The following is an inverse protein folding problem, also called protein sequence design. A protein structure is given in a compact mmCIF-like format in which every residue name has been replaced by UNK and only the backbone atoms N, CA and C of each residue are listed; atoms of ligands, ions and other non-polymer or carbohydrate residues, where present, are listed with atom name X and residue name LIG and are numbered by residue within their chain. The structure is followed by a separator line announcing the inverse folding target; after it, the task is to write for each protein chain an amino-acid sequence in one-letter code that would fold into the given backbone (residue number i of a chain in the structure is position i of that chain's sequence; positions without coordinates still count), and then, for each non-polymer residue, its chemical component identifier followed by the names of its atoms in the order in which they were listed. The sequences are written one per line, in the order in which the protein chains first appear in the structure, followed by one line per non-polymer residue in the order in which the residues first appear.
data_IF_279903746796
#
_entry.id   IF_279903746796
#
_cell.length_a   1.000
_cell.length_b   1.000
_cell.length_c   1.000
_cell.angle_alpha   90.00
_cell.angle_beta   90.00
_cell.angle_gamma   90.00
#
_symmetry.space_group_name_H-M   'P 1'
#
loop_
_entity.id
_entity.type
_entity.pdbx_description
1 polymer ?
#
# COMPACT_ATOMS: atom_id res chain seq x y z
N UNK A 1 2.85 -13.45 22.34
CA UNK A 1 3.30 -12.18 22.47
C UNK A 1 2.49 -11.35 21.57
N UNK A 2 1.68 -10.06 21.87
CA UNK A 2 1.06 -9.08 20.99
C UNK A 2 2.57 -8.07 20.56
N UNK A 3 3.00 -7.96 19.76
CA UNK A 3 3.93 -7.12 19.41
C UNK A 3 3.49 -5.31 19.60
N UNK A 4 3.30 -4.55 20.52
CA UNK A 4 2.79 -3.38 20.09
C UNK A 4 3.78 -2.00 19.32
N UNK A 5 3.12 -2.04 18.05
CA UNK A 5 4.31 -1.05 17.19
C UNK A 5 3.90 0.34 17.04
N UNK A 6 4.59 1.01 16.90
CA UNK A 6 4.69 2.78 16.65
C UNK A 6 5.63 3.25 15.47
N UNK A 7 4.82 3.77 14.66
CA UNK A 7 5.65 4.93 13.70
C UNK A 7 6.17 5.88 14.37
N UNK A 8 7.81 6.12 13.61
CA UNK A 8 8.27 7.61 13.90
C UNK A 8 9.16 7.96 12.70
N UNK A 9 8.60 9.03 12.14
CA UNK A 9 9.62 9.16 10.67
C UNK A 9 10.97 9.50 10.77
N UNK A 10 11.81 9.29 9.96
CA UNK A 10 13.10 9.15 10.19
C UNK A 10 13.92 10.29 10.77
N UNK A 11 13.49 11.70 10.90
CA UNK A 11 14.06 13.05 11.50
C UNK A 11 13.73 12.61 12.95
N UNK A 12 12.68 11.44 13.43
CA UNK A 12 12.48 11.37 15.02
C UNK A 12 13.30 10.28 15.53
N UNK A 13 14.41 9.51 14.66
CA UNK A 13 15.05 8.55 14.81
C UNK A 13 16.56 8.76 15.55
N UNK A 14 17.06 8.57 16.16
CA UNK A 14 18.64 8.65 16.23
C UNK A 14 19.43 6.94 17.07
N UNK A 15 20.50 6.98 16.45
CA UNK A 15 20.98 5.93 17.34
C UNK A 15 21.15 5.34 18.64
N UNK A 16 20.42 6.18 19.53
CA UNK A 16 20.00 5.94 20.94
C UNK A 16 18.60 6.08 21.32
N UNK A 17 17.71 6.49 20.62
CA UNK A 17 16.33 7.46 21.23
C UNK A 17 15.39 7.67 19.95
N UNK A 18 14.22 7.04 19.72
CA UNK A 18 13.25 7.53 19.09
C UNK A 18 12.31 8.53 19.86
N UNK A 19 11.59 9.60 19.26
CA UNK A 19 10.30 10.54 19.57
C UNK A 19 9.25 10.42 18.88
N UNK A 20 8.18 9.59 19.33
CA UNK A 20 6.90 9.58 18.99
C UNK A 20 6.51 11.14 19.16
N UNK A 21 5.64 10.79 18.06
CA UNK A 21 4.43 12.34 17.76
C UNK A 21 3.53 12.07 18.64
N UNK A 22 2.71 13.00 18.34
CA UNK A 22 1.47 13.26 19.13
C UNK A 22 0.38 12.29 19.46
N UNK A 23 -0.23 11.73 18.15
CA UNK A 23 -0.92 10.66 17.90
C UNK A 23 -0.61 9.23 18.37
N UNK A 24 0.87 8.75 18.21
CA UNK A 24 1.76 7.72 18.37
C UNK A 24 1.54 7.52 20.09
N UNK A 25 2.09 8.60 20.55
CA UNK A 25 1.78 9.01 22.12
C UNK A 25 0.62 9.09 22.61
N UNK A 26 -0.78 9.54 22.27
CA UNK A 26 -1.48 9.42 22.79
C UNK A 26 -2.06 7.73 22.86
N UNK A 27 -2.07 7.38 21.59
CA UNK A 27 -2.15 5.77 21.36
C UNK A 27 -1.76 4.69 22.62
N UNK A 28 0.00 5.04 22.62
CA UNK A 28 0.69 4.69 23.46
C UNK A 28 0.13 4.64 25.07
N UNK A 29 -0.06 5.73 25.44
CA UNK A 29 -0.13 6.19 27.03
C UNK A 29 -1.76 5.84 27.55
N UNK A 30 -2.51 6.16 26.21
CA UNK A 30 -4.32 6.23 26.53
C UNK A 30 -4.92 4.75 26.00
N UNK A 31 -4.79 4.32 24.75
CA UNK A 31 -5.46 3.48 24.49
C UNK A 31 -4.79 1.97 24.95
N UNK A 32 -3.31 1.29 24.86
CA UNK A 32 -2.36 0.90 25.30
C UNK A 32 -1.98 0.73 26.69
N UNK A 33 -1.87 1.95 27.78
CA UNK A 33 -1.78 1.99 28.88
C UNK A 33 -0.24 1.88 29.15
N UNK A 34 0.26 1.94 28.73
CA UNK A 34 1.96 1.55 28.59
C UNK A 34 2.31 2.03 29.43
N UNK A 35 3.68 1.81 30.37
CA UNK A 35 4.20 2.62 31.34
C UNK A 35 5.83 2.91 30.88
N UNK A 36 6.54 3.62 31.46
CA UNK A 36 7.74 3.76 31.42
C UNK A 36 8.66 2.14 32.02
N UNK A 37 9.20 1.88 30.98
CA UNK A 37 10.45 0.40 31.10
C UNK A 37 9.40 -0.64 30.74
N UNK A 38 8.28 -0.12 30.02
CA UNK A 38 7.55 -1.39 28.48
C UNK A 38 8.12 -1.50 27.51
N UNK A 39 8.49 -2.86 26.88
CA UNK A 39 9.18 -3.11 25.79
C UNK A 39 7.64 -2.73 24.26
N UNK A 40 8.22 -2.32 23.60
CA UNK A 40 7.81 -1.59 22.43
C UNK A 40 8.45 -2.07 20.87
N UNK A 41 8.01 -2.00 19.72
CA UNK A 41 8.87 -1.27 18.69
C UNK A 41 8.67 -0.38 17.72
N UNK A 42 9.29 0.11 17.21
CA UNK A 42 9.01 1.58 16.48
C UNK A 42 9.79 1.30 15.14
N UNK A 43 9.01 1.92 14.11
CA UNK A 43 9.79 1.53 12.35
C UNK A 43 9.55 2.94 11.81
N UNK A 44 10.20 3.11 11.16
CA UNK A 44 10.41 4.51 10.31
C UNK A 44 9.42 4.88 8.99
N UNK A 45 9.06 3.72 8.62
CA UNK A 45 8.07 3.63 7.30
C UNK A 45 9.42 3.53 5.95
N UNK A 46 10.57 3.27 6.32
CA UNK A 46 11.70 3.09 4.85
C UNK A 46 12.40 2.28 4.93
N UNK A 47 11.90 1.02 6.03
CA UNK A 47 12.25 -0.27 5.82
C UNK A 47 13.50 -0.61 7.21
N UNK A 48 13.34 0.05 8.35
CA UNK A 48 14.27 -0.17 9.45
C UNK A 48 13.36 -0.24 10.74
N UNK A 49 13.15 -1.55 11.92
CA UNK A 49 12.62 -1.48 12.94
C UNK A 49 13.90 -1.58 13.72
N UNK A 50 12.82 -1.46 15.42
CA UNK A 50 13.76 -0.96 16.36
C UNK A 50 12.77 -1.62 17.59
N UNK A 51 13.58 -2.49 17.95
CA UNK A 51 13.21 -2.86 19.64
C UNK A 51 13.34 -1.86 20.92
N UNK A 52 12.74 -1.37 22.11
CA UNK A 52 13.02 -0.04 22.36
C UNK A 52 12.40 -0.09 23.54
N UNK A 53 12.60 0.16 24.84
CA UNK A 53 11.94 0.81 26.09
C UNK A 53 11.47 2.10 26.24
N UNK A 54 10.04 2.09 26.70
CA UNK A 54 9.85 3.16 26.82
C UNK A 54 10.76 4.11 28.16
N UNK A 55 11.13 5.07 27.88
CA UNK A 55 11.71 6.62 28.98
C UNK A 55 10.85 6.53 29.53
N UNK A 56 10.35 8.13 28.33
CA UNK A 56 9.28 8.79 29.39
C UNK A 56 8.07 9.20 28.32
N UNK A 57 7.05 9.13 29.11
CA UNK A 57 5.87 9.29 28.51
C UNK A 57 5.13 11.01 28.92
N UNK A 58 5.25 12.07 27.76
CA UNK A 58 4.96 13.05 28.02
C UNK A 58 3.38 13.48 27.51
N UNK A 59 2.60 14.58 27.61
CA UNK A 59 0.76 14.59 27.32
C UNK A 59 1.05 14.37 25.39
N UNK A 60 1.93 14.83 24.81
CA UNK A 60 2.43 15.06 23.20
C UNK A 60 3.62 14.25 22.40
N UNK A 61 4.28 13.60 23.64
CA UNK A 61 5.53 12.76 23.25
C UNK A 61 5.79 11.82 24.09
N UNK A 62 6.23 10.73 23.44
CA UNK A 62 7.03 9.57 24.29
C UNK A 62 8.38 9.65 23.68
N UNK A 63 9.33 9.04 24.72
CA UNK A 63 10.70 9.21 24.23
C UNK A 63 11.24 7.24 24.70
N UNK A 64 11.16 6.80 23.69
CA UNK A 64 12.08 5.81 23.79
C UNK A 64 13.31 5.59 23.52
N UNK A 65 14.37 4.42 24.52
CA UNK A 65 15.23 4.12 24.22
C UNK A 65 15.71 2.96 23.70
N UNK A 66 16.22 2.87 22.30
CA UNK A 66 16.11 2.34 21.17
C UNK A 66 17.55 0.90 22.15
N UNK A 67 16.63 -0.79 22.32
CA UNK A 67 17.81 -1.27 22.48
C UNK A 67 18.09 -2.11 21.42
N UNK A 68 17.44 -2.13 20.10
CA UNK A 68 18.42 -3.12 19.36
C UNK A 68 17.57 -2.57 17.85
N UNK A 69 18.29 -2.71 17.11
CA UNK A 69 17.42 -2.69 15.25
C UNK A 69 17.09 -4.09 14.83
N UNK A 70 16.44 -4.41 14.47
CA UNK A 70 16.11 -5.61 13.55
C UNK A 70 16.36 -6.17 12.18
N UNK A 71 16.74 -6.66 12.04
CA UNK A 71 17.44 -7.33 10.85
C UNK A 71 17.19 -8.42 10.10
N UNK A 72 15.42 -8.60 10.52
CA UNK A 72 14.83 -9.61 9.32
C UNK A 72 14.50 -8.93 8.25
N UNK A 73 14.38 -9.57 7.43
CA UNK A 73 13.45 -9.51 6.32
C UNK A 73 12.13 -9.59 6.00
N UNK A 74 11.04 -8.29 6.18
CA UNK A 74 9.83 -8.85 5.89
C UNK A 74 9.04 -8.01 4.75
N UNK A 75 9.81 -7.11 3.95
CA UNK A 75 9.52 -7.09 2.72
C UNK A 75 9.50 -7.76 2.09
N UNK A 76 8.43 -8.02 0.82
CA UNK A 76 8.10 -8.72 -0.16
C UNK A 76 9.24 -7.95 -1.67
N UNK A 77 10.35 -9.26 -1.87
CA UNK A 77 11.55 -8.31 -3.01
C UNK A 77 10.84 -7.52 -4.29
N UNK A 78 9.23 -7.80 -4.74
CA UNK A 78 8.97 -7.11 -5.51
C UNK A 78 8.38 -5.93 -5.39
N UNK A 79 8.61 -4.44 -6.74
CA UNK A 79 8.13 -3.69 -6.54
C UNK A 79 6.79 -3.69 -7.45
N UNK A 80 5.79 -3.36 -6.69
CA UNK A 80 4.60 -3.90 -6.64
C UNK A 80 3.48 -2.42 -7.13
N UNK A 81 3.36 -1.75 -8.15
CA UNK A 81 2.33 -0.42 -8.23
C UNK A 81 0.90 -1.14 -8.69
N UNK A 82 0.00 -0.73 -7.75
CA UNK A 82 -1.35 -0.67 -8.10
C UNK A 82 -1.77 0.56 -8.56
N UNK A 83 -2.34 0.38 -9.76
CA UNK A 83 -3.12 1.56 -10.57
C UNK A 83 -4.51 1.21 -10.16
N UNK A 84 -5.30 1.50 -9.35
CA UNK A 84 -6.51 1.38 -9.14
C UNK A 84 -7.41 2.63 -9.57
N UNK A 85 -8.41 2.29 -10.86
CA UNK A 85 -9.46 3.11 -10.79
C UNK A 85 -10.35 3.75 -9.15
N UNK A 86 -10.51 4.99 -9.56
CA UNK A 86 -11.59 5.20 -8.12
C UNK A 86 -12.73 5.13 -8.41
N UNK A 87 -13.36 4.31 -7.02
CA UNK A 87 -14.62 3.40 -6.75
C UNK A 87 -15.36 4.57 -5.67
N UNK A 88 -16.43 4.09 -5.14
CA UNK A 88 -16.76 4.02 -3.96
C UNK A 88 -15.65 4.07 -2.85
N UNK A 89 -16.09 5.82 -1.74
CA UNK A 89 -15.04 5.73 -1.03
C UNK A 89 -14.24 4.52 0.29
N UNK A 90 -15.58 4.44 0.64
CA UNK A 90 -15.34 3.08 1.40
C UNK A 90 -14.56 2.10 0.63
N UNK A 91 -15.06 1.24 -0.44
CA UNK A 91 -14.31 0.18 -1.29
C UNK A 91 -13.00 0.84 -1.56
N UNK A 92 -12.85 2.21 -1.56
CA UNK A 92 -11.35 2.55 -2.17
C UNK A 92 -10.49 2.33 -0.76
N UNK A 93 -11.13 2.48 0.31
CA UNK A 93 -10.45 2.89 1.57
C UNK A 93 -9.99 1.23 1.61
N UNK A 94 -10.91 0.35 1.71
CA UNK A 94 -10.70 -1.20 1.83
C UNK A 94 -9.61 -1.58 1.03
N UNK A 95 -9.78 -0.87 -0.58
CA UNK A 95 -8.62 -1.25 -1.37
C UNK A 95 -7.05 -1.25 -0.74
N UNK A 96 -6.74 0.71 -0.39
CA UNK A 96 -5.28 0.76 0.60
C UNK A 96 -5.09 0.13 1.13
N UNK A 97 -6.01 -0.59 2.15
CA UNK A 97 -5.81 -0.98 3.10
C UNK A 97 -5.09 -2.89 3.06
N UNK A 98 -6.17 -3.62 2.35
CA UNK A 98 -5.18 -5.00 1.66
C UNK A 98 -4.38 -5.09 1.03
N UNK A 99 -4.11 -2.95 -0.09
CA UNK A 99 -3.06 -3.69 -0.65
C UNK A 99 -1.84 -3.58 -0.41
N UNK A 100 -1.69 -2.74 1.10
CA UNK A 100 -0.86 -2.79 1.78
C UNK A 100 -0.46 -3.90 2.14
N UNK A 101 -1.43 -4.90 2.83
CA UNK A 101 -1.46 -5.92 3.70
C UNK A 101 -0.52 -7.06 3.01
N UNK A 102 -0.85 -6.70 1.45
CA UNK A 102 -0.42 -7.52 0.73
C UNK A 102 0.90 -7.10 -0.30
N UNK A 103 1.75 -6.51 0.17
CA UNK A 103 2.89 -5.94 -0.30
C UNK A 103 3.11 -4.82 -1.20
N UNK A 104 1.97 -4.32 -1.71
CA UNK A 104 2.31 -3.16 -2.68
C UNK A 104 3.17 -2.05 -2.31
N UNK A 105 3.65 -1.63 -2.92
CA UNK A 105 4.52 -0.57 -2.62
C UNK A 105 4.35 0.53 -3.33
N UNK A 106 3.94 1.39 -3.75
CA UNK A 106 3.11 2.10 -4.31
C UNK A 106 1.60 2.10 -5.07
N UNK A 107 0.43 2.87 -4.62
CA UNK A 107 -0.79 2.77 -5.36
C UNK A 107 -1.45 4.05 -5.92
N UNK A 108 -1.46 4.09 -6.73
CA UNK A 108 -2.16 5.05 -8.16
C UNK A 108 -3.52 5.12 -8.39
N UNK A 109 -4.40 6.40 -7.64
CA UNK A 109 -5.64 6.41 -7.69
C UNK A 109 -5.50 7.17 -9.47
N UNK A 110 -6.56 6.15 -10.08
CA UNK A 110 -6.80 6.63 -10.99
C UNK A 110 -8.46 7.45 -11.56
N UNK A 111 -7.97 8.59 -12.59
CA UNK A 111 -9.64 8.64 -13.27
C UNK A 111 -9.53 7.96 -14.74
N UNK A 112 -10.24 7.15 -14.49
CA UNK A 112 -10.87 6.56 -15.71
C UNK A 112 -12.12 7.24 -16.23
N UNK A 113 -12.46 6.80 -18.20
CA UNK A 113 -13.10 7.20 -18.22
C UNK A 113 -14.97 6.65 -17.62
N UNK A 114 -15.12 5.52 -17.11
CA UNK A 114 -16.42 4.88 -16.07
C UNK A 114 -16.32 4.90 -15.08
N UNK A 115 -14.72 6.06 -14.35
CA UNK A 115 -14.84 6.47 -12.76
C UNK A 115 -16.36 6.97 -12.61
N UNK A 116 -16.76 6.61 -11.12
CA UNK A 116 -17.71 7.63 -10.31
C UNK A 116 -17.11 9.18 -10.46
N UNK A 117 -16.08 9.59 -9.52
CA UNK A 117 -15.54 10.47 -9.12
C UNK A 117 -14.27 11.17 -9.96
N UNK A 118 -14.91 12.04 -10.46
CA UNK A 118 -14.03 12.68 -11.51
C UNK A 118 -14.16 14.73 -11.18
N UNK A 119 -14.31 14.44 -10.16
CA UNK A 119 -14.50 16.08 -9.44
C UNK A 119 -13.04 16.57 -8.32
N UNK A 120 -12.24 17.49 -8.62
CA UNK A 120 -11.05 17.55 -8.29
C UNK A 120 -11.24 17.88 -6.44
N UNK A 121 -12.74 18.58 -5.77
CA UNK A 121 -13.13 18.79 -4.75
C UNK A 121 -12.90 17.26 -3.77
N UNK A 122 -12.16 18.03 -2.38
CA UNK A 122 -11.54 17.26 -1.61
C UNK A 122 -10.47 16.13 -1.73
N UNK A 123 -9.66 16.10 -3.13
CA UNK A 123 -8.62 15.27 -3.40
C UNK A 123 -7.66 15.66 -1.97
N UNK A 124 -6.96 16.48 -1.62
CA UNK A 124 -5.99 16.04 -0.70
C UNK A 124 -6.36 15.79 0.95
N UNK A 125 -7.91 15.84 1.38
CA UNK A 125 -8.54 15.13 2.65
C UNK A 125 -8.53 13.56 2.59
N UNK A 126 -8.70 12.89 1.05
CA UNK A 126 -8.85 11.31 0.38
C UNK A 126 -7.63 11.22 0.47
N UNK A 127 -6.30 11.87 -0.10
CA UNK A 127 -5.11 10.92 -0.04
C UNK A 127 -4.68 10.95 1.61
N UNK A 128 -4.61 12.53 1.97
CA UNK A 128 -4.17 12.17 3.69
C UNK A 128 -5.15 10.83 4.76
N UNK A 129 -6.04 10.80 3.94
CA UNK A 129 -6.94 9.94 4.42
C UNK A 129 -6.47 8.28 4.15
N UNK A 130 -6.28 7.97 2.82
CA UNK A 130 -5.53 7.05 2.15
C UNK A 130 -4.29 6.63 2.88
N UNK A 131 -3.48 8.01 3.18
CA UNK A 131 -2.15 7.48 3.87
C UNK A 131 -2.09 7.19 5.01
N UNK A 132 -3.25 7.79 6.51
CA UNK A 132 -3.51 7.12 7.38
C UNK A 132 -3.67 5.61 7.36
N UNK A 133 -4.87 5.50 6.11
CA UNK A 133 -5.31 3.99 6.27
C UNK A 133 -4.23 2.82 5.73
N UNK A 134 -2.92 3.37 5.12
CA UNK A 134 -2.13 3.00 4.97
C UNK A 134 -0.80 2.71 5.69
N UNK A 135 -0.96 3.88 6.35
CA UNK A 135 -0.10 3.47 8.07
C UNK A 135 -0.73 2.79 8.87
N UNK A 136 -1.89 2.31 8.98
CA UNK A 136 -2.08 1.69 10.13
C UNK A 136 -2.47 0.28 9.88
N UNK A 137 -2.42 0.15 8.28
CA UNK A 137 -2.45 -1.17 8.12
C UNK A 137 -1.13 -2.01 8.19
N UNK A 138 0.36 -0.91 8.02
CA UNK A 138 1.50 -1.41 7.90
C UNK A 138 1.98 -1.86 9.39
N UNK A 139 0.95 -0.88 10.36
CA UNK A 139 1.53 -1.02 11.68
C UNK A 139 1.10 -2.87 11.96
N UNK A 140 -0.08 -3.16 11.52
CA UNK A 140 -1.13 -4.40 12.29
C UNK A 140 -0.62 -5.20 11.22
N UNK A 141 0.17 -5.34 9.54
CA UNK A 141 0.16 -6.64 9.10
C UNK A 141 1.97 -6.47 9.40
N UNK A 142 2.04 -6.03 10.02
CA UNK A 142 3.87 -5.72 10.32
C UNK A 142 5.17 -5.46 9.39
N UNK A 143 4.63 -5.11 8.34
CA UNK A 143 5.96 -4.11 6.87
C UNK A 143 6.41 -3.20 7.98
N UNK A 144 7.66 -2.97 7.51
CA UNK A 144 8.29 -2.10 7.76
C UNK A 144 8.55 -0.71 6.77
N UNK A 145 7.85 -0.70 5.85
CA UNK A 145 7.97 -0.11 4.71
C UNK A 145 6.38 0.23 4.17
N UNK A 146 6.17 1.87 4.28
CA UNK A 146 4.81 2.62 3.94
C UNK A 146 4.74 2.04 2.37
N UNK A 147 3.64 2.14 2.19
CA UNK A 147 3.35 2.00 0.52
C UNK A 147 3.11 3.29 0.41
N UNK A 148 3.74 4.13 -0.64
CA UNK A 148 3.65 5.18 -1.29
C UNK A 148 2.16 5.29 -1.87
N UNK A 149 1.19 6.42 -1.39
CA UNK A 149 0.16 7.28 -2.37
C UNK A 149 0.26 8.38 -3.12
N UNK A 150 0.24 7.86 -4.42
CA UNK A 150 0.36 9.04 -5.18
C UNK A 150 -0.93 9.86 -5.39
N UNK A 151 -0.10 10.87 -5.77
CA UNK A 151 -1.37 11.84 -6.27
C UNK A 151 -2.54 11.03 -7.08
N UNK A 152 -3.77 11.48 -7.14
CA UNK A 152 -4.59 10.98 -8.67
C UNK A 152 -4.40 11.43 -9.90
N UNK A 153 -3.71 10.67 -10.95
CA UNK A 153 -3.69 10.94 -12.33
C UNK A 153 -4.31 10.22 -13.28
N UNK A 154 -4.90 10.69 -14.45
CA UNK A 154 -5.29 10.34 -15.51
C UNK A 154 -4.78 8.78 -15.94
N UNK A 155 -5.84 7.99 -16.61
CA UNK A 155 -5.27 6.53 -16.77
C UNK A 155 -4.08 6.46 -18.12
N UNK A 156 -4.16 7.74 -18.76
CA UNK A 156 -2.57 7.57 -19.55
C UNK A 156 -1.82 8.25 -19.40
N UNK A 157 -1.75 9.23 -18.25
CA UNK A 157 -0.13 9.39 -17.54
C UNK A 157 0.28 7.96 -16.59
N UNK A 158 -0.48 7.21 -15.75
CA UNK A 158 -0.23 6.33 -15.33
C UNK A 158 0.34 5.39 -16.15
N UNK A 159 -0.35 4.87 -17.78
CA UNK A 159 0.76 4.42 -18.76
C UNK A 159 1.83 4.62 -19.01
N UNK A 160 2.33 5.81 -19.26
CA UNK A 160 3.50 6.57 -19.67
C UNK A 160 4.51 6.72 -18.88
N UNK A 161 4.01 6.57 -17.41
CA UNK A 161 5.03 6.20 -16.55
C UNK A 161 5.55 5.26 -16.15
N UNK A 162 4.94 4.32 -16.39
CA UNK A 162 5.09 2.55 -15.70
C UNK A 162 6.10 2.32 -17.12
N UNK A 163 7.06 2.66 -17.19
CA UNK A 163 8.34 2.37 -18.18
C UNK A 163 9.19 0.90 -17.95
N UNK A 164 9.28 0.65 -16.61
CA UNK A 164 10.11 -0.58 -16.04
C UNK A 164 9.27 -2.01 -15.91
N UNK A 165 9.80 -2.94 -15.73
CA UNK A 165 9.12 -4.16 -15.77
C UNK A 165 7.64 -4.92 -16.31
N UNK A 166 7.41 -5.43 -15.87
CA UNK A 166 5.94 -6.22 -16.56
C UNK A 166 4.83 -5.27 -16.23
N UNK A 167 3.84 -4.65 -16.78
CA UNK A 167 3.00 -3.70 -17.15
C UNK A 167 1.48 -4.84 -17.04
N UNK A 168 0.56 -5.29 -16.25
CA UNK A 168 -0.01 -6.01 -16.34
C UNK A 168 -2.11 -4.92 -15.97
N UNK A 169 -3.36 -5.01 -17.19
CA UNK A 169 -4.11 -4.73 -17.34
C UNK A 169 -5.27 -5.81 -16.24
N UNK A 170 -5.55 -5.65 -16.10
CA UNK A 170 -7.00 -6.91 -15.69
C UNK A 170 -8.46 -6.51 -16.16
N UNK A 171 -8.77 -7.49 -16.81
CA UNK A 171 -10.22 -7.10 -17.61
C UNK A 171 -11.27 -7.93 -17.48
N UNK A 172 -12.39 -7.71 -17.40
CA UNK A 172 -13.40 -8.69 -17.83
C UNK A 172 -13.80 -9.43 -18.71
N UNK A 173 -13.37 -9.13 -20.02
CA UNK A 173 -13.59 -9.48 -21.57
C UNK A 173 -11.79 -9.17 -21.91
N UNK A 174 -11.58 -10.59 -22.31
CA UNK A 174 -10.40 -11.13 -23.04
C UNK A 174 -8.96 -10.91 -21.93
N UNK A 175 -8.36 -11.94 -22.42
CA UNK A 175 -6.82 -11.55 -21.79
C UNK A 175 -6.41 -12.87 -21.18
N UNK A 176 -5.32 -12.99 -21.15
CA UNK A 176 -4.61 -14.90 -20.78
C UNK A 176 -5.11 -14.97 -19.27
N UNK A 177 -4.39 -15.87 -18.91
CA UNK A 177 -4.52 -16.37 -17.52
C UNK A 177 -2.96 -15.81 -17.17
N UNK A 178 -3.38 -15.94 -15.71
CA UNK A 178 -1.80 -15.09 -14.95
C UNK A 178 -0.49 -16.11 -14.73
N UNK A 179 -0.90 -17.69 -15.29
CA UNK A 179 0.34 -18.60 -15.50
C UNK A 179 1.05 -18.61 -16.04
N UNK A 180 1.43 -17.30 -17.10
CA UNK A 180 2.15 -17.01 -17.90
C UNK A 180 2.54 -15.54 -17.45
N UNK A 181 3.05 -15.23 -16.44
CA UNK A 181 3.75 -13.98 -16.20
C UNK A 181 5.14 -14.35 -16.17
N UNK A 182 6.34 -13.77 -16.89
CA UNK A 182 7.57 -13.74 -16.64
C UNK A 182 8.40 -13.38 -15.27
N UNK A 183 9.31 -14.04 -14.91
CA UNK A 183 9.66 -13.39 -13.63
C UNK A 183 10.14 -12.06 -14.21
N UNK A 184 9.93 -10.60 -13.03
CA UNK A 184 10.33 -9.66 -13.27
C UNK A 184 10.30 -8.99 -11.80
N UNK A 185 11.17 -8.17 -11.25
CA UNK A 185 11.42 -7.52 -9.94
C UNK A 185 10.70 -6.63 -9.77
N UNK A 186 9.78 -5.68 -11.43
CA UNK A 186 9.00 -4.82 -11.08
C UNK A 186 8.06 -5.35 -11.78
N UNK A 187 6.91 -4.35 -10.94
CA UNK A 187 5.02 -4.88 -11.84
C UNK A 187 4.33 -3.82 -11.85
N UNK A 188 3.40 -3.27 -12.51
CA UNK A 188 2.47 -2.33 -12.76
C UNK A 188 1.17 -3.03 -12.55
N UNK A 189 0.31 -3.13 -11.91
CA UNK A 189 -1.21 -3.41 -12.02
C UNK A 189 -2.28 -2.59 -12.38
N UNK A 190 -2.76 -2.28 -13.51
CA UNK A 190 -3.86 -1.30 -13.52
C UNK A 190 -5.68 -2.37 -13.53
N UNK A 191 -6.40 -1.70 -12.45
CA UNK A 191 -7.82 -2.02 -12.09
C UNK A 191 -8.70 -1.46 -12.55
N UNK A 192 -9.53 -1.48 -13.20
CA UNK A 192 -10.86 -0.31 -13.34
C UNK A 192 -11.94 -0.71 -12.57
N UNK A 193 -12.45 0.19 -12.94
CA UNK A 193 -14.00 0.54 -12.20
C UNK A 193 -14.94 0.14 -12.46
N UNK A 194 -16.51 -0.05 -11.87
CA UNK A 194 -17.27 -1.06 -11.68
C UNK A 194 -17.31 -0.92 -13.20
N UNK A 195 -17.62 0.07 -14.09
CA UNK A 195 -17.97 -0.09 -15.14
C UNK A 195 -16.94 -0.58 -16.04
N UNK A 196 -16.17 -1.09 -15.39
CA UNK A 196 -15.24 -1.44 -16.35
C UNK A 196 -14.62 -0.51 -17.53
N UNK A 197 -13.51 -1.14 -18.11
CA UNK A 197 -12.69 0.06 -19.20
C UNK A 197 -13.38 -0.16 -20.55
N UNK A 198 -12.93 1.22 -20.82
CA UNK A 198 -13.14 1.54 -22.39
C UNK A 198 -12.83 1.09 -23.01
N UNK A 199 -13.07 0.83 -24.30
CA UNK A 199 -12.27 0.44 -25.80
C UNK A 199 -10.67 1.23 -25.93
N UNK A 200 -10.93 2.53 -25.29
CA UNK A 200 -9.70 3.05 -25.88
C UNK A 200 -8.57 3.16 -24.89
N UNK A 201 -9.13 2.80 -23.55
CA UNK A 201 -8.54 2.74 -22.80
C UNK A 201 -7.38 1.49 -22.84
N UNK A 202 -8.24 0.26 -23.20
CA UNK A 202 -7.70 -1.34 -23.45
C UNK A 202 -6.76 -0.87 -24.72
N UNK A 203 -7.41 -0.40 -25.57
CA UNK A 203 -6.35 0.24 -27.09
C UNK A 203 -4.95 0.85 -26.57
N UNK A 204 -5.06 1.92 -25.77
CA UNK A 204 -3.78 2.48 -24.76
C UNK A 204 -3.21 1.68 -24.08
N UNK A 205 -3.53 1.09 -23.38
CA UNK A 205 -2.76 -0.15 -22.42
C UNK A 205 -2.00 -1.05 -23.25
N UNK A 206 -2.88 -1.55 -24.32
CA UNK A 206 -2.35 -2.28 -25.28
C UNK A 206 -0.65 -1.77 -26.26
N UNK A 207 -1.09 -0.60 -26.92
CA UNK A 207 -0.08 0.03 -27.44
C UNK A 207 1.40 0.61 -26.26
N UNK A 208 0.84 0.81 -25.02
CA UNK A 208 1.96 1.14 -24.41
C UNK A 208 2.39 -0.08 -23.76
N UNK A 209 2.33 -1.78 -24.28
CA UNK A 209 2.77 -2.45 -23.85
C UNK A 209 2.24 -3.39 -22.56
N UNK A 210 1.26 -3.02 -22.35
CA UNK A 210 0.10 -3.97 -21.13
C UNK A 210 0.15 -5.19 -21.58
N UNK A 211 -0.58 -6.06 -21.04
CA UNK A 211 -0.47 -7.41 -20.86
C UNK A 211 -2.40 -7.40 -20.41
N UNK A 212 -3.05 -7.67 -21.44
CA UNK A 212 -3.95 -7.95 -20.76
C UNK A 212 -4.59 -9.35 -20.50
N UNK A 213 -4.92 -9.19 -18.94
CA UNK A 213 -5.17 -10.78 -18.29
C UNK A 213 -6.60 -10.87 -17.65
N UNK A 214 -6.92 -12.12 -17.30
CA UNK A 214 -8.40 -12.21 -17.04
C UNK A 214 -8.20 -13.08 -15.46
N UNK A 215 -9.07 -12.83 -14.66
CA UNK A 215 -9.36 -13.34 -12.89
C UNK A 215 -10.14 -14.55 -13.40
N UNK A 216 -10.73 -15.30 -14.73
CA UNK A 216 -11.64 -16.36 -14.97
C UNK A 216 -12.97 -15.44 -15.43
N UNK A 217 -13.85 -16.75 -15.40
CA UNK A 217 -15.19 -16.42 -16.50
C UNK A 217 -16.37 -15.52 -15.58
N UNK A 218 -16.00 -15.76 -14.03
CA UNK A 218 -16.87 -14.71 -13.40
C UNK A 218 -16.53 -13.09 -13.20
N UNK A 219 -17.89 -12.35 -13.26
CA UNK A 219 -17.24 -10.56 -13.43
C UNK A 219 -17.22 -10.72 -11.52
N UNK A 220 -16.07 -10.12 -11.29
CA UNK A 220 -15.30 -9.64 -9.81
C UNK A 220 -15.97 -8.32 -9.48
N UNK A 221 -16.14 -7.66 -8.57
CA UNK A 221 -16.29 -6.62 -8.29
C UNK A 221 -14.79 -5.76 -8.43
N UNK A 222 -14.25 -4.74 -8.78
CA UNK A 222 -13.54 -4.34 -8.27
C UNK A 222 -12.26 -4.40 -7.62
N UNK A 223 -12.99 -3.85 -6.52
CA UNK A 223 -12.08 -4.49 -5.08
C UNK A 223 -11.70 -5.67 -5.10
N UNK A 224 -12.57 -6.75 -5.34
CA UNK A 224 -12.24 -8.22 -5.29
C UNK A 224 -11.56 -8.41 -6.32
N UNK A 225 -11.44 -8.04 -7.48
CA UNK A 225 -10.65 -8.01 -8.98
C UNK A 225 -8.96 -7.63 -8.45
N UNK A 226 -8.93 -6.44 -7.97
CA UNK A 226 -7.91 -5.89 -6.83
C UNK A 226 -6.86 -6.65 -5.71
N UNK A 227 -7.71 -7.48 -4.96
CA UNK A 227 -6.94 -8.20 -4.13
C UNK A 227 -6.70 -9.69 -4.91
N UNK A 228 -7.25 -10.26 -5.51
CA UNK A 228 -7.06 -10.98 -6.06
C UNK A 228 -5.98 -11.37 -7.46
N UNK A 229 -6.19 -9.92 -8.07
CA UNK A 229 -5.27 -9.63 -9.08
C UNK A 229 -3.36 -9.44 -8.14
N UNK A 230 -3.28 -8.95 -6.68
CA UNK A 230 -2.26 -8.56 -6.02
C UNK A 230 -1.88 -9.91 -5.32
N UNK A 231 -2.47 -10.48 -5.02
CA UNK A 231 -2.22 -12.13 -4.06
C UNK A 231 -1.84 -13.39 -5.19
N UNK A 232 -2.66 -13.18 -6.48
CA UNK A 232 -1.61 -14.06 -7.32
C UNK A 232 -0.79 -13.87 -7.69
N UNK A 233 -0.24 -12.12 -8.08
CA UNK A 233 1.24 -11.39 -8.44
C UNK A 233 1.76 -12.06 -7.38
N UNK A 234 1.59 -11.54 -5.83
CA UNK A 234 2.42 -12.24 -4.57
C UNK A 234 3.08 -13.41 -4.84
N UNK A 235 1.92 -14.25 -5.12
CA UNK A 235 1.86 -15.97 -5.16
C UNK A 235 2.75 -16.28 -5.99
N UNK A 236 3.07 -15.55 -7.19
CA UNK A 236 3.65 -16.06 -8.49
C UNK A 236 5.18 -15.87 -8.44
N UNK A 237 5.09 -14.15 -8.00
CA UNK A 237 7.08 -13.69 -8.24
C UNK A 237 7.42 -12.89 -6.95
N UNK A 238 6.30 -12.96 -5.95
CA UNK A 238 6.39 -12.50 -4.62
C UNK A 238 6.93 -13.14 -3.55
N UNK A 239 6.49 -13.00 -2.50
CA UNK A 239 6.83 -13.68 -0.69
C UNK A 239 5.54 -14.18 -0.06
N UNK A 240 4.24 -14.06 -1.12
CA UNK A 240 3.21 -15.42 -0.45
C UNK A 240 3.26 -17.04 -1.09
N UNK A 241 3.46 -18.12 -0.43
CA UNK A 241 3.95 -19.03 -0.57
C UNK A 241 2.95 -20.34 -1.38
#
# INVERSE_FOLDING_TARGET
MQRHRFYAPPAQITNASITLGNDESHHLARVLRLLPGAVVFAFDGEGNEYECEVAQINKTKTELNVIAQLSDEVESPLQLTLGQALIKSDKFDWVVQKATELGVTRIVPLITEHSEFRKADGREQRLQRWRRIALEATKQCGRRKLPEISDVQNFQQFCEQQTAGQRLIFSERGGSGIASLATAATISIAIGPEGGWSKAEIDLANAQGYIALSLGNRILRTETAALAALALVQYQLGDLP
#
